data_IF_074234004172
#
_entry.id   IF_074234004172
#
_cell.length_a   1.000
_cell.length_b   1.000
_cell.length_c   1.000
_cell.angle_alpha   90.00
_cell.angle_beta   90.00
_cell.angle_gamma   90.00
#
_symmetry.space_group_name_H-M   'P 1'
#
loop_
_entity.id
_entity.type
_entity.pdbx_description
1 polymer ?
#
# COMPACT_ATOMS: atom_id res chain seq x y z
N UNK A 1 12.89 50.05 80.88
CA UNK A 1 13.07 48.50 80.91
C UNK A 1 12.76 48.22 79.17
N UNK A 2 13.61 47.88 78.10
CA UNK A 2 13.01 48.03 76.58
C UNK A 2 12.48 46.52 76.44
N UNK A 3 11.49 46.31 75.77
CA UNK A 3 10.52 45.16 75.48
C UNK A 3 10.64 45.14 73.90
N UNK A 4 11.63 44.80 73.27
CA UNK A 4 11.65 44.40 71.72
C UNK A 4 10.50 43.50 71.11
N UNK A 5 9.23 44.17 70.22
CA UNK A 5 8.57 43.34 69.71
C UNK A 5 9.09 42.75 68.17
N UNK A 6 8.95 41.56 68.39
CA UNK A 6 9.62 41.10 66.59
C UNK A 6 8.23 40.60 65.99
N UNK A 7 8.72 41.09 64.78
CA UNK A 7 7.46 41.05 63.52
C UNK A 7 7.96 40.26 62.73
N UNK A 8 7.17 39.09 62.33
CA UNK A 8 7.35 37.65 61.16
C UNK A 8 7.63 37.88 59.79
N UNK A 9 8.49 38.04 59.45
CA UNK A 9 8.46 37.79 57.84
C UNK A 9 8.04 37.01 57.26
N UNK A 10 6.89 38.02 56.12
CA UNK A 10 6.16 37.37 55.11
C UNK A 10 7.18 36.17 54.14
N UNK A 11 6.71 35.42 53.89
CA UNK A 11 7.04 34.46 53.05
C UNK A 11 6.38 35.18 51.51
N UNK A 12 7.13 35.20 50.44
CA UNK A 12 6.49 35.68 49.36
C UNK A 12 6.59 34.03 48.47
N UNK A 13 5.27 34.06 47.76
CA UNK A 13 4.67 33.02 47.01
C UNK A 13 5.53 32.82 45.51
N UNK A 14 6.70 32.91 45.06
CA UNK A 14 7.06 32.76 43.67
C UNK A 14 6.24 32.03 43.02
N UNK A 15 5.10 32.59 42.12
CA UNK A 15 4.65 31.97 41.41
C UNK A 15 5.82 32.08 39.55
N UNK A 16 6.54 31.16 39.78
CA UNK A 16 7.28 30.87 38.61
C UNK A 16 6.23 30.24 37.75
N UNK A 17 5.56 30.97 36.59
CA UNK A 17 4.91 30.92 35.49
C UNK A 17 6.16 29.74 34.37
N UNK A 18 5.00 28.52 33.90
CA UNK A 18 5.99 27.89 33.08
C UNK A 18 6.60 28.11 31.97
N UNK A 19 7.92 28.04 31.39
CA UNK A 19 8.03 28.69 30.14
C UNK A 19 7.93 28.27 28.58
N UNK A 20 7.64 28.78 28.14
CA UNK A 20 7.35 29.43 26.73
C UNK A 20 7.99 27.65 26.03
N UNK A 21 9.34 27.23 26.19
CA UNK A 21 9.64 26.90 26.20
C UNK A 21 9.71 25.03 26.18
N UNK A 22 9.24 24.85 27.26
CA UNK A 22 8.40 23.56 28.47
C UNK A 22 7.60 23.09 27.18
N UNK A 23 6.43 23.85 27.16
CA UNK A 23 4.74 23.66 26.14
C UNK A 23 5.49 23.20 24.58
N UNK A 24 6.38 23.77 24.24
CA UNK A 24 6.44 23.60 22.87
C UNK A 24 7.31 21.95 23.05
N UNK A 25 8.16 21.46 23.72
CA UNK A 25 8.47 20.49 23.70
C UNK A 25 7.75 19.02 24.43
N UNK A 26 6.72 19.29 25.28
CA UNK A 26 5.28 18.81 25.19
C UNK A 26 4.85 18.69 23.81
N UNK A 27 3.93 20.04 23.20
CA UNK A 27 3.73 19.99 22.25
C UNK A 27 4.28 18.95 21.01
N UNK A 28 5.66 19.04 20.87
CA UNK A 28 6.43 17.92 19.84
C UNK A 28 6.41 16.50 20.02
N UNK A 29 6.02 16.40 21.74
CA UNK A 29 6.27 14.83 22.30
C UNK A 29 4.83 14.11 22.18
N UNK A 30 3.88 14.97 22.15
CA UNK A 30 2.37 14.69 21.82
C UNK A 30 1.96 14.67 20.16
N UNK A 31 2.68 15.82 19.66
CA UNK A 31 2.52 14.98 17.97
C UNK A 31 3.52 13.62 17.69
N UNK A 32 4.41 13.49 18.32
CA UNK A 32 5.33 12.61 17.81
C UNK A 32 4.99 11.29 18.62
N UNK A 33 4.48 11.35 19.73
CA UNK A 33 3.20 10.17 20.60
C UNK A 33 2.36 9.73 19.26
N UNK A 34 1.29 10.49 18.63
CA UNK A 34 0.50 10.75 17.90
C UNK A 34 0.24 9.94 16.56
N UNK A 35 1.59 10.05 16.15
CA UNK A 35 2.18 9.20 14.98
C UNK A 35 2.43 8.25 15.28
N UNK A 36 3.40 7.53 16.46
CA UNK A 36 3.76 6.51 16.97
C UNK A 36 2.35 5.56 17.15
N UNK A 37 1.24 6.17 17.89
CA UNK A 37 0.29 5.31 17.63
C UNK A 37 -0.61 4.62 16.23
N UNK A 38 -0.72 5.77 15.65
CA UNK A 38 -1.24 5.26 14.41
C UNK A 38 -0.07 4.19 13.58
N UNK A 39 1.15 4.25 13.65
CA UNK A 39 1.74 3.25 12.85
C UNK A 39 1.68 1.90 13.70
N UNK A 40 1.71 1.88 15.03
CA UNK A 40 1.22 0.93 15.73
C UNK A 40 0.24 0.15 15.49
N UNK A 41 -0.41 0.98 15.89
CA UNK A 41 -2.50 0.45 15.22
C UNK A 41 -2.30 0.20 13.54
N UNK A 42 -1.53 0.51 12.45
CA UNK A 42 -1.70 -0.34 11.50
C UNK A 42 -0.60 -1.89 11.15
N UNK A 43 0.16 -1.77 12.74
CA UNK A 43 1.30 -2.78 12.76
C UNK A 43 0.19 -3.81 12.97
N UNK A 44 -0.60 -3.55 13.95
CA UNK A 44 -1.80 -4.32 14.79
C UNK A 44 -2.24 -5.30 13.43
N UNK A 45 -2.90 -4.30 13.02
CA UNK A 45 -4.09 -5.13 11.80
C UNK A 45 -3.01 -5.61 10.63
N UNK A 46 -1.87 -5.32 10.03
CA UNK A 46 -1.08 -6.32 9.39
C UNK A 46 -1.12 -8.02 10.11
N UNK A 47 -1.17 -7.81 11.81
CA UNK A 47 -0.72 -9.18 12.42
C UNK A 47 -2.14 -9.65 12.43
N UNK A 48 -2.99 -8.75 11.65
CA UNK A 48 -4.13 -9.50 11.83
C UNK A 48 -5.27 -9.95 10.17
N UNK A 49 -4.11 -9.73 9.51
CA UNK A 49 -4.94 -9.85 8.49
C UNK A 49 -4.85 -11.50 7.91
N UNK A 50 -4.00 -11.89 8.27
CA UNK A 50 -4.08 -13.55 8.03
C UNK A 50 -4.54 -14.37 9.08
N UNK A 51 -5.05 -14.09 9.90
CA UNK A 51 -5.95 -14.34 11.69
C UNK A 51 -7.65 -14.43 11.05
N UNK A 52 -8.07 -15.43 10.24
CA UNK A 52 -9.35 -15.04 10.19
C UNK A 52 -10.16 -15.78 11.83
N UNK A 53 -9.38 -16.62 12.52
CA UNK A 53 -9.79 -17.41 13.83
C UNK A 53 -9.31 -16.08 14.82
N UNK A 54 -8.79 -15.03 14.27
CA UNK A 54 -8.32 -14.43 15.22
C UNK A 54 -7.02 -14.39 15.95
N UNK A 55 -6.91 -13.46 16.98
CA UNK A 55 -5.49 -13.35 18.24
C UNK A 55 -6.29 -12.78 19.57
N UNK A 56 -5.75 -13.55 20.61
CA UNK A 56 -5.41 -13.20 21.75
C UNK A 56 -4.52 -12.11 21.36
N UNK A 57 -4.71 -10.78 22.84
CA UNK A 57 -4.42 -9.79 22.99
C UNK A 57 -2.98 -10.03 23.45
N UNK A 58 -2.43 -11.18 23.66
CA UNK A 58 -1.18 -11.61 24.09
C UNK A 58 0.01 -11.96 22.99
N UNK A 59 -1.32 -12.74 22.36
CA UNK A 59 -0.50 -12.81 20.67
C UNK A 59 0.13 -11.84 20.25
N UNK A 60 -0.99 -11.05 19.65
CA UNK A 60 -0.86 -9.54 18.98
C UNK A 60 0.58 -9.00 20.10
N UNK A 61 0.13 -8.88 20.92
CA UNK A 61 1.58 -8.15 21.88
C UNK A 61 2.79 -8.56 21.60
N UNK A 62 3.00 -9.74 20.93
CA UNK A 62 4.49 -10.62 20.94
C UNK A 62 4.53 -10.34 19.73
N UNK A 63 4.02 -10.25 18.62
CA UNK A 63 3.98 -10.33 17.30
C UNK A 63 4.56 -8.59 16.96
N UNK A 64 3.70 -7.73 17.65
CA UNK A 64 4.42 -6.21 17.36
C UNK A 64 5.02 -5.73 18.22
N UNK A 65 5.52 -6.84 19.47
CA UNK A 65 6.73 -5.91 20.05
C UNK A 65 6.07 -5.21 21.45
N UNK A 66 4.98 -4.83 21.72
CA UNK A 66 4.53 -3.97 22.60
C UNK A 66 3.99 -5.04 23.86
N UNK A 67 3.96 -4.20 24.88
CA UNK A 67 3.04 -4.34 26.22
C UNK A 67 1.97 -4.37 26.08
N UNK A 68 1.27 -5.53 26.46
CA UNK A 68 0.02 -6.08 26.37
C UNK A 68 -1.38 -4.95 26.79
N UNK A 69 -1.15 -4.05 27.63
CA UNK A 69 -1.66 -3.24 27.87
C UNK A 69 -2.02 -1.48 27.16
N UNK A 70 -0.77 -1.80 26.45
CA UNK A 70 -0.59 -0.44 25.19
C UNK A 70 -1.73 -1.09 24.11
N UNK A 71 -1.58 -2.85 23.92
CA UNK A 71 -1.97 -3.58 22.79
C UNK A 71 -3.58 -3.67 23.41
N UNK A 72 -4.09 -3.56 23.86
CA UNK A 72 -5.39 -3.60 24.27
C UNK A 72 -5.98 -2.09 24.54
N UNK A 73 -5.04 -0.77 24.68
CA UNK A 73 -5.92 0.42 24.36
C UNK A 73 -6.12 0.57 22.90
N UNK A 74 -4.87 -0.15 22.30
CA UNK A 74 -4.98 0.52 20.95
C UNK A 74 -6.18 -0.51 20.37
N UNK A 75 -6.17 -1.55 20.32
CA UNK A 75 -7.43 -2.66 20.19
C UNK A 75 -8.88 -2.24 20.58
N UNK A 76 -9.02 -1.58 21.61
CA UNK A 76 -10.17 -0.84 22.24
C UNK A 76 -10.84 0.51 21.18
N UNK A 77 -9.19 1.44 20.80
CA UNK A 77 -9.50 2.51 19.91
C UNK A 77 -10.08 1.61 18.60
N UNK A 78 -9.56 1.09 17.74
CA UNK A 78 -9.87 0.43 16.72
C UNK A 78 -11.16 -0.33 16.43
N UNK A 79 -11.38 -0.98 17.91
CA UNK A 79 -12.77 -1.40 18.14
C UNK A 79 -14.04 -0.52 18.09
N UNK A 80 -13.61 0.69 18.69
CA UNK A 80 -14.21 1.92 18.95
C UNK A 80 -14.53 2.53 16.92
N UNK A 81 -14.21 1.85 16.61
CA UNK A 81 -14.25 2.41 15.06
C UNK A 81 -14.50 1.08 14.12
N UNK A 82 -15.20 0.32 14.73
CA UNK A 82 -14.93 -1.09 14.24
C UNK A 82 -14.24 -1.60 12.77
N UNK A 83 -13.09 -0.98 12.93
CA UNK A 83 -11.53 -1.71 12.55
C UNK A 83 -11.37 -2.79 12.89
N UNK A 84 -11.20 -3.40 14.04
CA UNK A 84 -11.30 -4.86 15.07
C UNK A 84 -12.76 -5.73 15.53
N UNK A 85 -12.88 -6.80 15.58
CA UNK A 85 -14.01 -7.13 16.21
C UNK A 85 -13.13 -8.30 17.41
N UNK A 86 -13.95 -8.91 18.18
CA UNK A 86 -13.95 -9.74 18.98
C UNK A 86 -14.32 -11.04 18.63
N UNK A 87 -13.77 -11.98 18.69
CA UNK A 87 -14.14 -13.40 18.11
C UNK A 87 -14.79 -13.90 19.82
N UNK A 88 -15.71 -14.31 19.72
CA UNK A 88 -16.36 -14.99 20.86
C UNK A 88 -16.07 -14.80 22.60
N UNK A 89 -16.62 -15.41 23.36
CA UNK A 89 -16.29 -15.51 24.48
C UNK A 89 -14.47 -15.32 24.79
N UNK A 90 -14.02 -16.27 24.37
CA UNK A 90 -12.59 -16.17 24.71
C UNK A 90 -11.69 -14.81 24.18
N UNK A 91 -12.14 -14.46 23.44
CA UNK A 91 -11.53 -12.62 23.29
C UNK A 91 -10.55 -12.96 22.25
N UNK A 92 -10.35 -13.51 21.10
CA UNK A 92 -9.84 -13.38 19.96
C UNK A 92 -9.74 -12.25 19.55
N UNK A 93 -9.17 -11.27 18.49
CA UNK A 93 -9.52 -10.00 18.08
C UNK A 93 -9.19 -10.31 16.12
N UNK A 94 -10.01 -9.99 15.93
CA UNK A 94 -9.65 -10.16 14.31
C UNK A 94 -10.43 -8.86 13.11
N UNK A 95 -9.92 -8.49 11.98
CA UNK A 95 -10.72 -7.63 11.36
C UNK A 95 -11.36 -7.55 11.33
N UNK A 96 -11.99 -6.33 11.34
CA UNK A 96 -13.48 -5.76 11.65
C UNK A 96 -14.25 -5.56 10.32
N UNK A 97 -15.18 -4.98 10.24
CA UNK A 97 -15.93 -4.94 8.88
C UNK A 97 -16.22 -3.20 8.75
N UNK A 98 -15.56 -2.41 9.90
CA UNK A 98 -14.96 -0.99 9.62
C UNK A 98 -14.36 -1.01 8.34
N UNK A 99 -13.34 -1.58 8.14
CA UNK A 99 -12.56 -1.74 6.86
C UNK A 99 -12.86 -1.89 5.72
N UNK A 100 -13.87 -2.87 5.42
CA UNK A 100 -14.37 -3.06 4.44
C UNK A 100 -15.34 -2.09 3.66
N UNK A 101 -15.76 -1.03 4.38
CA UNK A 101 -16.38 0.57 4.18
C UNK A 101 -15.49 1.01 3.58
N UNK A 102 -14.03 1.47 4.46
CA UNK A 102 -13.42 2.45 3.78
C UNK A 102 -12.68 1.84 2.41
N UNK A 103 -11.79 0.56 2.50
CA UNK A 103 -11.65 -0.30 1.14
C UNK A 103 -12.79 -0.23 -0.04
N UNK A 104 -13.95 -0.47 0.25
CA UNK A 104 -15.30 0.10 -0.86
C UNK A 104 -14.80 1.70 -1.46
N UNK A 105 -14.54 2.48 -0.46
CA UNK A 105 -13.85 3.81 -1.28
C UNK A 105 -12.56 3.82 -1.90
N UNK A 106 -11.68 2.90 -1.63
CA UNK A 106 -10.52 3.14 -2.12
C UNK A 106 -10.36 2.30 -3.78
N UNK A 107 -10.20 2.98 -4.94
CA UNK A 107 -10.19 2.44 -6.16
C UNK A 107 -11.36 1.48 -6.48
N UNK A 108 -12.37 1.30 -5.53
CA UNK A 108 -13.65 1.01 -6.01
C UNK A 108 -14.35 1.29 -7.58
N UNK A 109 -13.84 2.06 -7.65
CA UNK A 109 -15.25 3.30 -8.95
C UNK A 109 -14.31 2.58 -10.13
N UNK A 110 -12.84 2.28 -10.23
CA UNK A 110 -12.41 1.67 -11.14
C UNK A 110 -12.24 0.12 -11.29
N UNK A 111 -12.01 -0.54 -10.13
CA UNK A 111 -11.94 -2.16 -10.26
C UNK A 111 -13.44 -2.53 -10.71
N UNK A 112 -14.69 -1.63 -10.28
CA UNK A 112 -15.91 -2.42 -10.28
C UNK A 112 -16.63 -1.78 -12.14
N UNK A 113 -15.86 -0.94 -12.37
CA UNK A 113 -15.90 -0.14 -13.79
C UNK A 113 -14.99 -0.99 -14.45
N UNK A 114 -13.91 -1.52 -14.47
CA UNK A 114 -12.84 -2.55 -15.54
C UNK A 114 -13.28 -3.78 -15.21
N UNK A 115 -14.07 -4.01 -14.32
CA UNK A 115 -13.64 -5.72 -13.93
C UNK A 115 -14.73 -6.12 -15.02
N UNK A 116 -15.39 -6.03 -15.82
CA UNK A 116 -16.17 -6.90 -16.95
C UNK A 116 -15.15 -6.92 -18.48
N UNK A 117 -14.33 -5.85 -18.49
CA UNK A 117 -13.27 -5.29 -19.28
C UNK A 117 -11.73 -6.45 -18.66
N UNK A 118 -11.72 -6.69 -17.40
CA UNK A 118 -10.60 -7.76 -17.47
C UNK A 118 -11.21 -9.15 -17.83
N UNK A 119 -12.65 -9.61 -17.00
CA UNK A 119 -12.73 -10.43 -17.51
C UNK A 119 -13.03 -11.41 -18.80
N UNK A 120 -13.21 -10.39 -19.79
CA UNK A 120 -12.84 -10.34 -21.18
C UNK A 120 -11.91 -10.93 -21.18
N UNK A 121 -10.60 -9.81 -20.88
CA UNK A 121 -9.01 -10.16 -21.50
C UNK A 121 -8.70 -11.50 -20.74
N UNK A 122 -8.56 -11.79 -19.70
CA UNK A 122 -8.65 -12.95 -19.19
C UNK A 122 -9.21 -13.93 -20.07
N UNK A 123 -10.39 -14.10 -20.49
CA UNK A 123 -11.15 -15.00 -21.10
C UNK A 123 -10.12 -15.17 -22.27
N UNK A 124 -9.43 -14.04 -23.20
CA UNK A 124 -9.33 -14.09 -24.21
C UNK A 124 -7.59 -14.53 -24.72
N UNK A 125 -7.17 -14.27 -23.27
CA UNK A 125 -5.74 -14.87 -23.06
C UNK A 125 -5.27 -15.83 -22.43
N UNK A 126 -6.29 -16.36 -21.58
CA UNK A 126 -6.30 -17.20 -20.74
C UNK A 126 -5.72 -17.36 -19.65
N UNK A 127 -4.89 -16.18 -18.96
CA UNK A 127 -3.60 -16.17 -18.07
C UNK A 127 -4.59 -15.18 -17.31
N UNK A 128 -4.12 -15.07 -15.94
CA UNK A 128 -4.64 -13.94 -14.74
C UNK A 128 -3.92 -12.45 -15.75
N UNK A 129 -5.12 -11.96 -14.95
CA UNK A 129 -5.10 -10.19 -15.29
C UNK A 129 -5.27 -9.55 -13.75
N UNK A 130 -4.51 -8.44 -13.90
CA UNK A 130 -4.00 -7.99 -12.38
C UNK A 130 -4.62 -6.77 -12.93
N UNK A 131 -5.16 -6.01 -12.01
CA UNK A 131 -5.38 -4.34 -12.09
C UNK A 131 -4.65 -3.80 -10.66
N UNK A 132 -4.04 -2.97 -10.94
CA UNK A 132 -2.98 -2.39 -9.64
C UNK A 132 -2.85 -1.01 -9.81
N UNK A 133 -2.91 0.04 -8.53
CA UNK A 133 -2.67 1.52 -8.83
C UNK A 133 -1.53 2.01 -7.89
N UNK A 134 -1.28 3.16 -7.88
CA UNK A 134 0.14 3.81 -7.26
C UNK A 134 -0.05 3.86 -6.18
N UNK A 135 0.55 3.67 -4.93
CA UNK A 135 -0.08 4.04 -3.43
C UNK A 135 1.78 4.09 -2.79
N UNK A 136 2.29 5.78 -2.26
CA UNK A 136 3.65 5.65 -2.07
C UNK A 136 4.18 4.94 -2.70
N UNK A 137 5.30 4.46 -2.57
CA UNK A 137 6.58 4.06 -3.73
C UNK A 137 5.85 2.54 -4.06
N UNK A 138 4.84 1.58 -4.45
CA UNK A 138 4.31 0.61 -4.42
C UNK A 138 3.47 0.38 -5.31
N UNK A 139 3.50 -0.34 -5.97
CA UNK A 139 1.86 -1.36 -7.29
C UNK A 139 0.84 -2.02 -6.29
N UNK A 140 -0.14 -1.51 -6.14
CA UNK A 140 -0.63 -1.89 -5.09
C UNK A 140 -2.01 -2.95 -5.98
N UNK A 141 -2.18 -4.26 -5.78
CA UNK A 141 -3.77 -4.50 -6.63
C UNK A 141 -4.60 -4.21 -5.73
N UNK A 142 -5.32 -3.77 -6.71
CA UNK A 142 -6.88 -3.83 -6.29
C UNK A 142 -7.66 -4.16 -6.97
N UNK A 143 -7.96 -5.46 -7.57
CA UNK A 143 -8.58 -6.37 -8.63
C UNK A 143 -8.00 -7.24 -9.26
N UNK A 144 -8.03 -8.66 -9.48
CA UNK A 144 -7.88 -9.65 -9.76
C UNK A 144 -8.53 -10.28 -10.75
N UNK A 145 -8.33 -10.80 -12.08
CA UNK A 145 -9.32 -12.02 -12.61
C UNK A 145 -8.62 -13.28 -13.07
N UNK A 146 -8.76 -14.20 -11.97
CA UNK A 146 -7.45 -15.45 -12.25
C UNK A 146 -7.40 -16.33 -13.77
N UNK A 147 -6.69 -16.67 -14.08
CA UNK A 147 -6.39 -17.53 -15.37
C UNK A 147 -7.21 -18.97 -14.97
N UNK A 148 -7.35 -19.56 -16.77
CA UNK A 148 -8.06 -21.14 -16.29
C UNK A 148 -6.86 -21.91 -16.59
N UNK A 149 -5.54 -21.38 -16.75
CA UNK A 149 -4.52 -22.83 -16.83
C UNK A 149 -4.48 -23.68 -15.19
N UNK A 150 -4.27 -24.77 -15.52
CA UNK A 150 -3.78 -25.25 -14.32
C UNK A 150 -2.93 -24.94 -13.56
N UNK A 151 -1.74 -23.86 -13.59
CA UNK A 151 -0.73 -23.30 -13.26
C UNK A 151 -0.95 -21.98 -13.77
N UNK A 152 -1.29 -21.46 -12.71
CA UNK A 152 -1.09 -19.94 -12.29
C UNK A 152 -0.48 -19.11 -11.71
N UNK A 153 -0.04 -17.75 -12.33
CA UNK A 153 0.51 -16.35 -11.42
C UNK A 153 -1.11 -16.07 -10.67
N UNK A 154 -0.60 -16.26 -9.29
CA UNK A 154 -1.45 -15.29 -8.30
C UNK A 154 -1.19 -14.19 -7.49
N UNK A 155 -1.70 -12.93 -7.79
CA UNK A 155 -1.20 -12.22 -6.62
C UNK A 155 -2.74 -12.40 -5.86
N UNK A 156 -2.34 -11.09 -4.80
CA UNK A 156 -3.55 -11.14 -3.43
C UNK A 156 -4.11 -9.56 -3.97
N UNK A 157 -5.01 -9.15 -3.76
CA UNK A 157 -5.72 -7.85 -3.31
C UNK A 157 -5.62 -7.29 -2.58
N UNK A 158 -4.61 -6.42 -2.76
CA UNK A 158 -3.85 -5.23 -1.28
C UNK A 158 -2.28 -5.77 -1.03
N UNK A 159 -1.63 -6.80 -1.96
CA UNK A 159 -0.24 -6.60 -2.06
C UNK A 159 0.24 -5.62 -2.81
N UNK A 160 1.61 -5.47 -2.57
CA UNK A 160 1.98 -4.48 -2.56
C UNK A 160 3.69 -5.01 -3.44
N UNK A 161 3.55 -4.19 -4.67
CA UNK A 161 4.44 -4.70 -5.50
C UNK A 161 5.98 -3.86 -5.86
N UNK A 162 7.30 -3.43 -5.48
CA UNK A 162 7.94 -2.73 -6.64
C UNK A 162 7.68 -2.59 -7.71
N UNK A 163 7.86 -1.03 -7.86
CA UNK A 163 8.48 -0.09 -8.97
C UNK A 163 8.81 -0.78 -10.28
N UNK A 164 9.90 -0.76 -9.60
CA UNK A 164 10.81 -1.44 -10.69
C UNK A 164 11.74 -2.35 -10.95
N UNK A 165 11.29 -3.77 -10.68
CA UNK A 165 11.15 -4.72 -11.12
C UNK A 165 9.74 -5.44 -11.36
N UNK A 166 8.32 -4.22 -11.46
CA UNK A 166 7.50 -5.10 -12.26
C UNK A 166 6.68 -4.89 -13.09
N UNK A 167 6.16 -5.48 -14.28
CA UNK A 167 5.62 -4.79 -15.49
C UNK A 167 4.57 -4.08 -14.96
N UNK A 168 3.81 -3.98 -14.25
CA UNK A 168 2.45 -2.99 -13.68
C UNK A 168 3.92 -1.47 -13.26
N UNK A 169 4.56 -2.12 -12.07
CA UNK A 169 5.28 -0.96 -11.84
C UNK A 169 6.02 -0.28 -12.92
N UNK A 170 7.12 -0.81 -13.60
CA UNK A 170 7.41 0.30 -14.72
C UNK A 170 6.39 0.67 -15.55
N UNK A 171 5.34 0.31 -15.99
CA UNK A 171 4.10 0.68 -16.79
C UNK A 171 3.47 1.99 -15.62
N UNK A 172 3.82 2.13 -15.08
CA UNK A 172 3.60 3.29 -13.62
C UNK A 172 4.49 4.56 -13.99
N UNK A 173 5.84 3.61 -13.51
CA UNK A 173 7.00 4.92 -13.22
C UNK A 173 6.83 5.36 -14.96
N UNK A 174 6.93 5.23 -16.25
CA UNK A 174 6.38 5.43 -17.26
C UNK A 174 5.31 6.69 -17.45
N UNK A 175 4.68 6.75 -16.68
CA UNK A 175 3.40 7.83 -16.58
C UNK A 175 3.97 9.23 -16.07
N UNK A 176 5.59 9.44 -15.68
CA UNK A 176 6.01 10.18 -14.93
C UNK A 176 6.80 10.69 -15.52
N UNK A 177 7.84 12.01 -15.20
CA UNK A 177 8.63 12.62 -15.49
C UNK A 177 9.75 12.02 -15.13
N UNK A 178 11.11 11.99 -15.38
CA UNK A 178 11.99 11.54 -14.82
C UNK A 178 12.42 11.24 -13.71
N UNK A 179 12.33 13.01 -13.20
CA UNK A 179 12.34 12.97 -12.02
C UNK A 179 11.96 12.57 -10.77
N UNK A 180 10.30 12.32 -11.73
CA UNK A 180 9.50 12.20 -10.64
C UNK A 180 9.38 10.50 -10.74
N UNK A 181 9.86 10.17 -11.25
CA UNK A 181 9.92 8.69 -11.95
C UNK A 181 11.25 8.00 -10.61
N UNK A 182 12.62 8.70 -10.89
CA UNK A 182 13.63 8.55 -10.02
C UNK A 182 13.19 8.68 -8.36
N UNK A 183 12.05 9.49 -7.93
CA UNK A 183 11.82 9.99 -6.81
C UNK A 183 10.97 8.47 -6.35
N UNK A 184 10.07 7.95 -6.87
CA UNK A 184 9.39 7.03 -6.69
C UNK A 184 9.63 5.16 -6.73
N UNK A 185 10.90 5.84 -7.56
CA UNK A 185 11.77 4.50 -7.62
C UNK A 185 12.96 4.38 -6.00
N UNK A 186 13.19 5.73 -5.51
CA UNK A 186 13.89 5.79 -4.51
C UNK A 186 12.68 5.60 -2.99
N UNK A 187 11.68 5.80 -3.29
CA UNK A 187 10.64 5.39 -2.41
C UNK A 187 9.86 3.66 -2.52
N UNK A 188 10.30 3.53 -3.22
CA UNK A 188 9.97 2.01 -4.07
C UNK A 188 11.17 1.30 -3.00
N UNK A 189 12.08 1.46 -3.32
CA UNK A 189 13.59 0.70 -2.73
C UNK A 189 13.47 1.02 -1.12
N UNK A 190 12.85 1.95 -0.64
CA UNK A 190 12.27 1.96 0.68
C UNK A 190 11.29 0.79 1.45
N UNK A 191 10.48 1.09 0.53
CA UNK A 191 9.06 -0.14 0.88
C UNK A 191 9.25 -1.01 0.74
N UNK A 192 10.27 -1.43 -0.27
CA UNK A 192 10.76 -3.03 -0.79
C UNK A 192 12.19 -3.41 -0.66
N UNK A 193 12.93 -3.46 0.50
CA UNK A 193 14.41 -3.49 0.61
C UNK A 193 14.78 -4.84 0.38
N UNK A 194 13.90 -6.10 0.28
CA UNK A 194 14.18 -7.08 -0.10
C UNK A 194 14.70 -7.45 -1.57
N UNK A 195 14.35 -6.39 -2.27
CA UNK A 195 14.67 -6.37 -3.74
C UNK A 195 15.82 -5.40 -4.16
N UNK A 196 16.29 -5.91 -5.06
CA UNK A 196 17.89 -5.56 -5.63
C UNK A 196 17.54 -3.67 -5.79
N UNK A 197 19.03 -2.85 -5.80
CA UNK A 197 19.02 -1.76 -6.54
C UNK A 197 19.14 -1.63 -7.78
N UNK A 198 18.12 -1.30 -9.12
CA UNK A 198 18.29 -1.58 -10.52
C UNK A 198 19.35 -0.50 -10.64
N UNK A 199 19.93 -1.53 -11.93
CA UNK A 199 20.80 -0.88 -12.69
C UNK A 199 19.83 0.65 -13.54
N UNK A 200 20.25 2.03 -13.08
CA UNK A 200 19.46 2.93 -13.71
C UNK A 200 19.33 3.30 -14.84
N UNK A 201 20.46 3.12 -15.80
CA UNK A 201 20.60 3.57 -17.04
C UNK A 201 19.77 2.13 -17.85
N UNK A 202 19.71 1.10 -17.37
CA UNK A 202 18.57 0.08 -17.67
C UNK A 202 17.09 0.25 -17.34
N UNK A 203 16.85 0.47 -16.05
CA UNK A 203 15.89 0.97 -16.06
C UNK A 203 15.22 2.21 -16.90
N UNK A 204 15.87 3.26 -17.12
CA UNK A 204 15.50 4.58 -17.61
C UNK A 204 15.38 4.12 -19.00
N UNK A 205 16.10 3.07 -19.91
CA UNK A 205 15.68 2.35 -21.14
C UNK A 205 14.29 2.04 -21.48
N UNK A 206 14.47 1.43 -20.11
CA UNK A 206 12.92 0.34 -20.01
C UNK A 206 11.98 1.38 -19.96
N UNK A 207 11.86 2.25 -18.70
CA UNK A 207 10.92 3.48 -19.19
C UNK A 207 10.59 3.98 -20.09
N UNK A 208 11.95 4.29 -20.95
CA UNK A 208 11.54 4.66 -22.58
C UNK A 208 11.03 4.29 -23.38
N UNK A 209 11.67 3.39 -23.07
CA UNK A 209 10.28 2.00 -24.30
C UNK A 209 9.05 2.00 -23.91
N UNK A 210 8.90 1.87 -22.59
CA UNK A 210 7.38 1.30 -22.09
C UNK A 210 6.57 3.19 -22.85
N UNK A 211 7.32 4.13 -22.69
CA UNK A 211 6.55 5.47 -23.11
C UNK A 211 6.17 5.46 -24.94
N UNK A 212 7.18 5.16 -25.07
CA UNK A 212 7.20 4.36 -26.86
C UNK A 212 6.19 3.45 -27.25
N UNK A 213 5.93 2.01 -26.71
CA UNK A 213 5.22 0.84 -26.72
C UNK A 213 4.29 0.99 -26.28
N UNK A 214 4.07 1.54 -24.65
CA UNK A 214 2.74 1.37 -23.84
C UNK A 214 3.01 0.41 -23.10
N UNK A 215 4.11 -0.99 -23.30
CA UNK A 215 4.10 -2.47 -22.89
C UNK A 215 5.55 -2.30 -21.76
N UNK A 216 5.16 -2.59 -21.00
CA UNK A 216 6.22 -2.86 -19.69
C UNK A 216 6.27 -3.99 -19.54
N UNK A 217 7.79 -5.02 -19.04
CA UNK A 217 7.85 -6.33 -19.52
C UNK A 217 8.22 -6.33 -17.98
N UNK A 218 8.00 -7.24 -16.98
CA UNK A 218 9.19 -8.11 -15.88
C UNK A 218 9.42 -9.44 -16.39
N UNK A 219 10.53 -9.59 -17.18
CA UNK A 219 11.60 -11.10 -17.47
C UNK A 219 12.04 -11.64 -16.18
N UNK A 220 11.37 -11.87 -14.98
CA UNK A 220 11.91 -13.00 -13.83
C UNK A 220 12.54 -11.85 -13.03
N UNK A 221 12.62 -9.99 -13.21
CA UNK A 221 13.11 -9.59 -12.13
C UNK A 221 12.54 -9.78 -10.90
N UNK A 222 11.06 -9.28 -11.38
CA UNK A 222 10.53 -9.59 -9.13
C UNK A 222 10.35 -11.17 -8.75
N UNK A 223 10.36 -11.59 -9.38
CA UNK A 223 10.35 -13.36 -9.30
C UNK A 223 10.91 -14.76 -10.57
N UNK A 224 11.96 -15.51 -10.06
CA UNK A 224 12.00 -16.72 -10.56
C UNK A 224 10.84 -17.20 -11.05
N UNK A 225 10.65 -17.55 -12.35
CA UNK A 225 9.99 -18.51 -13.51
C UNK A 225 8.08 -17.40 -13.66
N UNK A 226 8.14 -16.69 -12.84
CA UNK A 226 6.94 -15.40 -13.49
C UNK A 226 7.78 -14.75 -14.44
N UNK A 227 6.99 -14.82 -15.73
CA UNK A 227 6.95 -13.18 -16.30
C UNK A 227 5.74 -12.33 -16.58
N UNK A 228 5.76 -11.36 -16.93
CA UNK A 228 4.33 -10.56 -16.53
C UNK A 228 4.82 -9.09 -18.14
N UNK A 229 3.87 -9.25 -18.56
CA UNK A 229 3.71 -7.71 -19.70
C UNK A 229 2.52 -7.21 -18.83
N UNK A 230 3.37 -5.12 -18.62
CA UNK A 230 1.53 -4.70 -17.92
C UNK A 230 1.98 -3.20 -18.90
N UNK A 231 0.29 -2.45 -18.84
CA UNK A 231 0.88 -1.42 -19.25
C UNK A 231 -0.26 -0.16 -18.60
N UNK A 232 -0.23 1.62 -18.29
CA UNK A 232 -0.88 1.75 -17.41
C UNK A 232 -1.40 2.89 -18.37
N UNK A 233 -2.54 3.31 -18.08
CA UNK A 233 -3.40 4.72 -18.05
C UNK A 233 -3.53 5.30 -16.96
N UNK A 234 -3.33 7.13 -17.16
CA UNK A 234 -4.05 7.58 -16.48
C UNK A 234 -5.23 7.85 -16.11
N UNK A 235 -6.15 8.36 -14.82
CA UNK A 235 -7.51 8.71 -15.00
C UNK A 235 -7.31 10.24 -15.16
N UNK A 236 -8.90 10.95 -14.71
CA UNK A 236 -9.15 11.47 -15.21
C UNK A 236 -8.57 13.37 -13.84
N UNK A 237 -7.71 12.60 -12.55
CA UNK A 237 -6.93 13.20 -11.71
C UNK A 237 -5.85 13.42 -11.85
N UNK A 238 -5.33 12.38 -12.96
CA UNK A 238 -3.55 12.20 -13.21
C UNK A 238 -3.06 11.00 -12.37
N UNK A 239 -4.24 10.11 -11.77
CA UNK A 239 -3.31 8.42 -11.28
C UNK A 239 -2.97 7.56 -11.94
N UNK A 240 -2.00 7.15 -12.13
CA UNK A 240 -1.75 6.18 -13.00
C UNK A 240 -2.95 4.12 -12.27
N UNK A 241 -3.34 4.13 -13.24
CA UNK A 241 -4.09 2.65 -13.04
C UNK A 241 -3.35 2.01 -14.19
N UNK A 242 -2.67 0.84 -13.54
CA UNK A 242 -1.80 -0.39 -14.32
C UNK A 242 -2.38 -2.06 -14.53
N UNK A 243 -2.51 -2.62 -15.23
CA UNK A 243 -3.11 -3.66 -16.32
C UNK A 243 -1.80 -4.52 -16.24
N UNK A 244 -1.74 -5.85 -15.76
CA UNK A 244 -0.76 -6.44 -16.26
C UNK A 244 -0.94 -8.27 -16.34
N UNK A 245 -0.63 -9.05 -16.96
CA UNK A 245 -0.87 -10.23 -17.10
C UNK A 245 0.69 -11.09 -16.73
N UNK A 246 0.87 -11.50 -15.53
CA UNK A 246 1.23 -12.55 -15.40
C UNK A 246 1.44 -13.86 -15.69
N UNK A 247 2.23 -14.52 -16.22
CA UNK A 247 2.41 -15.79 -16.85
C UNK A 247 3.54 -16.57 -16.66
N UNK A 248 3.27 -18.15 -15.85
CA UNK A 248 4.73 -18.73 -15.88
C UNK A 248 5.47 -18.23 -17.75
N UNK A 249 6.87 -18.76 -17.09
CA UNK A 249 8.17 -18.19 -18.01
C UNK A 249 8.32 -18.58 -19.22
N UNK A 250 7.56 -20.34 -18.67
CA UNK A 250 7.92 -21.11 -19.87
C UNK A 250 6.82 -20.49 -21.18
N UNK A 251 5.56 -20.12 -20.67
CA UNK A 251 4.56 -20.28 -21.91
C UNK A 251 4.58 -18.48 -21.96
N UNK A 252 5.20 -18.05 -21.28
CA UNK A 252 5.41 -16.83 -21.76
C UNK A 252 6.01 -16.14 -22.86
N UNK A 253 7.23 -17.12 -22.85
CA UNK A 253 8.24 -17.22 -24.31
C UNK A 253 7.12 -17.26 -25.34
N UNK A 254 6.33 -18.41 -25.39
CA UNK A 254 5.36 -18.83 -26.38
C UNK A 254 4.52 -17.70 -26.59
N UNK A 255 3.94 -17.06 -26.29
CA UNK A 255 2.95 -16.46 -26.13
C UNK A 255 3.23 -15.07 -25.80
N UNK A 256 4.34 -14.55 -25.59
CA UNK A 256 4.56 -13.21 -25.49
C UNK A 256 3.67 -12.13 -26.35
N UNK A 257 3.80 -12.49 -28.01
CA UNK A 257 3.56 -11.93 -28.97
C UNK A 257 2.11 -11.22 -28.84
N UNK A 258 1.11 -12.46 -28.88
CA UNK A 258 -0.55 -12.44 -28.31
C UNK A 258 -0.22 -11.97 -27.52
N UNK A 259 -0.44 -12.07 -26.51
CA UNK A 259 -0.49 -11.56 -25.38
C UNK A 259 -0.11 -9.43 -25.10
N UNK A 260 0.92 -9.47 -25.14
CA UNK A 260 0.93 -7.92 -25.97
C UNK A 260 0.09 -7.54 -26.52
N UNK A 261 -0.37 -7.54 -28.17
CA UNK A 261 -1.28 -7.79 -28.30
C UNK A 261 -2.20 -7.49 -27.98
N UNK A 262 -3.34 -8.24 -27.36
CA UNK A 262 -4.10 -8.40 -26.45
C UNK A 262 -4.32 -7.02 -25.56
N UNK A 263 -3.10 -7.15 -24.77
CA UNK A 263 -3.19 -5.56 -23.80
C UNK A 263 -3.29 -4.92 -24.60
N UNK A 264 -2.60 -3.80 -25.79
CA UNK A 264 -2.32 -3.25 -25.97
C UNK A 264 -4.09 -2.46 -26.86
N UNK A 265 -4.53 -4.02 -27.38
CA UNK A 265 -5.93 -4.04 -27.61
C UNK A 265 -6.89 -3.31 -26.27
N UNK A 266 -6.66 -4.28 -25.74
CA UNK A 266 -7.39 -3.79 -24.24
C UNK A 266 -7.21 -2.23 -23.76
N UNK A 267 -6.15 -2.03 -23.56
CA UNK A 267 -5.64 -0.78 -23.69
C UNK A 267 -6.22 0.49 -24.16
N UNK A 268 -6.47 0.41 -25.40
CA UNK A 268 -7.37 1.32 -25.92
C UNK A 268 -8.22 1.35 -26.44
N UNK A 269 -9.14 -0.29 -25.85
CA UNK A 269 -10.74 -0.50 -25.50
C UNK A 269 -11.36 0.77 -24.33
N UNK A 270 -10.06 0.20 -22.82
CA UNK A 270 -10.63 0.96 -21.06
C UNK A 270 -10.42 2.35 -21.34
N UNK A 271 -9.31 2.94 -22.63
CA UNK A 271 -9.14 4.59 -22.81
C UNK A 271 -9.50 5.45 -22.01
N UNK A 272 -10.71 5.20 -22.95
CA UNK A 272 -11.77 6.56 -23.11
C UNK A 272 -12.76 5.92 -21.64
N UNK A 273 -12.91 4.88 -21.27
CA UNK A 273 -13.81 4.72 -19.86
C UNK A 273 -12.87 4.77 -18.79
N UNK A 274 -11.13 4.62 -18.64
CA UNK A 274 -10.29 5.69 -17.78
C UNK A 274 -10.05 6.94 -17.89
N UNK A 275 -10.05 7.81 -19.07
CA UNK A 275 -9.64 9.21 -18.93
C UNK A 275 -11.41 9.81 -18.75
N UNK A 276 -12.43 9.48 -18.73
CA UNK A 276 -13.31 9.90 -18.90
C UNK A 276 -14.00 10.63 -20.04
N UNK A 277 -13.11 10.22 -21.25
CA UNK A 277 -13.18 11.28 -22.46
C UNK A 277 -14.78 10.32 -23.54
N UNK A 278 -15.58 10.47 -23.11
CA UNK A 278 -16.21 9.91 -24.49
C UNK A 278 -15.73 10.40 -26.04
#
# INVERSE_FOLDING_TARGET
MAGTVSRPLRRGRSSTKPSKRASALDADRERSGGIQVIARAAEILRVLEHQPEGLSLGQIARAVGLARSTVQRIVAALAAEDFVSAVGPNGGVRIGTGLVRLAASVGSNVAELLRPHLRALGDDVGETVDLSVLSGGSAVFVDQVPGRQRLVALSAVGERFPLHCTANGKAILACFSDADALELVEKSLMEHPGFGVPDRAALAQDIEAVRSTHLAYDLEEHGKGISAVGTALLDPVGSPIAISIPVPSARFVEGRRYIAEQLLQFRERIKPIVTGRR
#
